data_IF_948485913267
#
_entry.id   IF_948485913267
#
_cell.length_a   1.000
_cell.length_b   1.000
_cell.length_c   1.000
_cell.angle_alpha   90.00
_cell.angle_beta   90.00
_cell.angle_gamma   90.00
#
_symmetry.space_group_name_H-M   'P 1'
#
loop_
_entity.id
_entity.type
_entity.pdbx_description
1 polymer ?
#
# COMPACT_ATOMS: atom_id res chain seq x y z
N UNK A 1 1.86 -5.88 -22.59
CA UNK A 1 0.39 -5.10 -23.89
C UNK A 1 0.21 -4.03 -23.16
N UNK A 2 0.87 -2.64 -23.44
CA UNK A 2 0.16 -1.82 -23.04
C UNK A 2 -1.47 -1.49 -23.57
N UNK A 3 -2.31 -1.48 -22.72
CA UNK A 3 -3.78 -1.12 -23.52
C UNK A 3 -3.64 0.16 -22.93
N UNK A 4 -4.17 1.26 -24.23
CA UNK A 4 -4.45 2.31 -24.55
C UNK A 4 -5.18 2.87 -23.34
N UNK A 5 -4.63 3.71 -22.65
CA UNK A 5 -5.71 4.39 -21.18
C UNK A 5 -5.33 3.67 -19.94
N UNK A 6 -4.65 2.81 -20.14
CA UNK A 6 -3.77 2.13 -18.94
C UNK A 6 -2.86 3.35 -18.27
N UNK A 7 -2.88 3.74 -16.79
CA UNK A 7 -2.55 4.74 -16.30
C UNK A 7 -1.68 3.43 -15.10
N UNK A 8 -0.63 3.75 -14.77
CA UNK A 8 -0.04 3.05 -13.38
C UNK A 8 0.79 3.87 -12.70
N UNK A 9 0.51 3.68 -11.44
CA UNK A 9 1.04 4.84 -10.44
C UNK A 9 2.01 3.72 -9.09
N UNK A 10 2.78 4.85 -8.41
CA UNK A 10 3.10 4.10 -7.28
C UNK A 10 2.65 5.09 -6.40
N UNK A 11 2.43 4.18 -5.38
CA UNK A 11 1.59 4.92 -4.01
C UNK A 11 2.89 5.55 -2.77
N UNK A 12 3.46 6.69 -2.71
CA UNK A 12 4.09 6.79 -1.85
C UNK A 12 3.51 7.32 -0.51
N UNK A 13 3.93 7.13 0.77
CA UNK A 13 3.34 7.41 2.30
C UNK A 13 4.52 7.14 3.83
N UNK A 14 4.98 8.53 3.84
CA UNK A 14 5.89 8.59 4.66
C UNK A 14 5.25 9.78 6.00
N UNK A 15 5.78 9.29 6.82
CA UNK A 15 5.57 10.37 8.14
C UNK A 15 7.43 11.23 8.20
N UNK A 16 7.39 12.24 8.77
CA UNK A 16 8.42 13.07 8.98
C UNK A 16 7.84 14.04 10.16
N UNK A 17 9.15 14.65 10.85
CA UNK A 17 9.45 15.91 11.32
C UNK A 17 9.09 16.69 10.85
N UNK A 18 7.69 17.89 10.82
CA UNK A 18 7.93 18.65 10.71
C UNK A 18 8.66 19.81 10.84
N UNK A 19 9.40 19.61 11.97
CA UNK A 19 10.39 21.18 13.02
C UNK A 19 11.36 20.69 12.96
N UNK A 20 11.75 19.59 12.20
CA UNK A 20 13.13 19.37 12.41
C UNK A 20 14.10 18.82 13.46
N UNK A 21 15.50 18.08 13.44
CA UNK A 21 15.84 17.33 14.64
C UNK A 21 15.62 17.30 15.65
N UNK A 22 15.59 18.33 16.12
CA UNK A 22 15.82 18.87 17.41
C UNK A 22 14.47 19.10 18.55
N UNK A 23 13.03 18.63 17.95
CA UNK A 23 12.07 18.73 18.99
C UNK A 23 11.21 17.70 18.06
N UNK A 24 10.52 16.36 18.66
CA UNK A 24 9.24 16.14 18.32
C UNK A 24 8.17 16.19 18.26
N UNK A 25 7.54 17.55 17.89
CA UNK A 25 6.48 18.01 17.80
C UNK A 25 5.40 17.99 16.77
N UNK A 26 5.52 17.49 15.96
CA UNK A 26 4.89 17.01 14.63
C UNK A 26 5.06 16.10 13.74
N UNK A 27 4.55 14.80 13.66
CA UNK A 27 4.66 14.25 12.23
C UNK A 27 3.76 14.32 11.25
N UNK A 28 4.26 14.81 10.48
CA UNK A 28 2.77 15.16 9.26
C UNK A 28 3.57 14.39 7.64
N UNK A 29 2.70 13.81 6.98
CA UNK A 29 3.40 13.27 5.92
C UNK A 29 2.33 13.02 4.31
N UNK A 30 2.61 13.47 3.33
CA UNK A 30 2.16 13.35 2.09
C UNK A 30 2.18 11.58 2.09
N UNK A 31 0.50 11.87 1.30
CA UNK A 31 0.07 10.22 0.55
C UNK A 31 0.45 10.74 -0.87
N UNK A 32 1.18 10.55 -2.20
CA UNK A 32 1.57 10.83 -3.04
C UNK A 32 1.60 9.48 -3.96
N UNK A 33 0.79 9.94 -5.40
CA UNK A 33 0.86 9.10 -6.77
C UNK A 33 1.65 9.35 -7.56
N UNK A 34 2.92 8.83 -7.97
CA UNK A 34 3.64 9.09 -8.72
C UNK A 34 3.38 7.92 -10.51
N UNK A 35 3.25 8.73 -11.46
CA UNK A 35 3.27 8.13 -12.73
C UNK A 35 4.33 7.39 -12.89
N UNK A 36 3.93 6.01 -13.15
CA UNK A 36 4.61 5.01 -14.30
C UNK A 36 4.74 4.74 -15.08
N UNK A 37 3.97 5.73 -15.78
CA UNK A 37 4.01 5.43 -17.26
C UNK A 37 5.25 7.12 -17.61
N UNK A 38 5.45 7.81 -16.98
CA UNK A 38 6.67 8.72 -17.08
C UNK A 38 7.63 8.04 -17.17
N UNK A 39 8.70 8.81 -18.47
CA UNK A 39 10.03 8.58 -18.50
C UNK A 39 10.90 8.55 -16.68
N UNK A 40 11.16 7.87 -16.52
CA UNK A 40 12.43 7.96 -15.24
C UNK A 40 12.81 9.33 -14.54
N UNK A 41 13.04 10.05 -15.34
CA UNK A 41 13.93 11.54 -15.31
C UNK A 41 12.67 12.28 -15.29
N UNK A 42 11.04 12.33 -15.50
CA UNK A 42 10.36 12.97 -15.49
C UNK A 42 9.00 12.54 -14.22
N UNK A 43 9.55 11.52 -13.41
CA UNK A 43 8.45 10.93 -12.71
C UNK A 43 7.91 11.38 -11.30
N UNK A 44 9.55 11.83 -10.66
CA UNK A 44 9.43 12.65 -9.32
C UNK A 44 9.76 14.25 -9.39
N UNK A 45 9.51 14.85 -10.93
CA UNK A 45 9.73 15.98 -10.95
C UNK A 45 7.96 16.93 -10.18
N UNK A 46 7.94 17.67 -9.43
CA UNK A 46 6.97 17.98 -8.72
C UNK A 46 5.94 18.38 -9.61
N UNK A 47 5.66 19.48 -10.67
CA UNK A 47 4.39 19.01 -12.14
C UNK A 47 4.16 17.31 -11.96
N UNK A 48 4.67 16.92 -11.58
CA UNK A 48 4.45 15.25 -12.16
C UNK A 48 3.91 14.05 -11.15
N UNK A 49 3.78 14.54 -9.63
CA UNK A 49 3.32 14.32 -8.65
C UNK A 49 2.08 14.89 -8.02
N UNK A 50 1.18 13.33 -7.78
CA UNK A 50 -0.31 14.30 -7.57
C UNK A 50 -0.22 13.60 -6.00
N UNK A 51 -0.29 14.93 -5.27
CA UNK A 51 -0.71 14.98 -3.78
C UNK A 51 -2.06 14.69 -3.62
N UNK A 52 -2.18 12.97 -3.24
CA UNK A 52 -3.82 13.00 -2.75
C UNK A 52 -4.19 13.06 -1.51
N UNK A 53 -3.53 12.97 -0.58
CA UNK A 53 -3.57 13.76 0.80
C UNK A 53 -2.56 13.77 1.85
N UNK A 54 -2.93 14.25 3.28
CA UNK A 54 -2.36 14.97 3.92
C UNK A 54 -2.11 13.97 5.05
N UNK A 55 -1.25 13.42 6.01
CA UNK A 55 -1.55 12.65 7.10
C UNK A 55 -1.44 13.88 7.99
N UNK A 56 -2.13 13.84 9.03
CA UNK A 56 -2.16 14.99 10.29
C UNK A 56 -1.54 14.70 11.11
N UNK A 57 -0.87 15.56 11.68
CA UNK A 57 0.37 15.49 13.24
C UNK A 57 -0.82 15.94 14.15
N UNK A 58 0.22 15.44 15.46
CA UNK A 58 1.37 15.63 15.87
C UNK A 58 1.96 14.37 15.65
N UNK A 59 0.94 13.12 16.20
CA UNK A 59 1.62 11.70 15.73
C UNK A 59 1.65 11.23 14.66
N UNK A 60 1.97 9.92 14.31
CA UNK A 60 1.49 9.17 12.96
C UNK A 60 0.53 8.70 13.35
N UNK A 61 -0.08 8.40 12.31
CA UNK A 61 -1.20 7.30 12.04
C UNK A 61 -1.13 6.22 12.79
N UNK A 62 -1.92 5.34 13.63
CA UNK A 62 -2.23 3.90 13.75
C UNK A 62 -2.19 3.53 12.59
N UNK A 63 -2.11 2.24 12.17
CA UNK A 63 -2.40 1.20 10.79
C UNK A 63 -4.17 1.40 10.49
N UNK A 64 -5.00 1.53 11.48
CA UNK A 64 -6.43 1.91 11.07
C UNK A 64 -6.55 3.15 10.97
N UNK A 65 -6.12 4.44 11.77
CA UNK A 65 -6.51 5.71 11.20
C UNK A 65 -5.74 6.23 9.73
N UNK A 66 -4.48 5.41 9.48
CA UNK A 66 -4.38 5.34 7.89
C UNK A 66 -5.28 4.73 7.24
N UNK A 67 -5.54 3.54 7.41
CA UNK A 67 -7.11 3.38 6.53
C UNK A 67 -8.09 4.16 6.40
N UNK A 68 -8.57 5.10 7.58
CA UNK A 68 -9.55 6.31 7.16
C UNK A 68 -9.07 7.06 6.29
N UNK A 69 -7.99 7.65 6.26
CA UNK A 69 -7.44 8.64 5.21
C UNK A 69 -7.42 7.83 3.84
N UNK A 70 -6.83 6.71 3.85
CA UNK A 70 -7.11 5.84 2.63
C UNK A 70 -8.34 6.02 1.79
N UNK A 71 -9.04 6.06 2.53
CA UNK A 71 -10.54 5.49 2.27
C UNK A 71 -11.13 6.57 1.11
N UNK A 72 -11.16 7.52 0.68
CA UNK A 72 -11.20 8.01 -0.39
C UNK A 72 -11.05 7.73 -1.58
N UNK A 73 -9.36 8.08 -1.45
CA UNK A 73 -8.25 7.53 -2.36
C UNK A 73 -8.87 6.25 -2.99
N UNK A 74 -8.69 5.01 -2.33
CA UNK A 74 -9.19 3.71 -2.67
C UNK A 74 -10.32 3.37 -3.64
N UNK A 75 -11.25 4.33 -2.60
CA UNK A 75 -12.65 4.45 -3.49
C UNK A 75 -12.28 4.95 -4.96
N UNK A 76 -11.88 5.83 -5.07
CA UNK A 76 -11.79 6.64 -6.25
C UNK A 76 -10.80 5.23 -7.41
N UNK A 77 -10.16 4.68 -6.42
CA UNK A 77 -9.05 3.78 -7.03
C UNK A 77 -9.92 2.45 -7.63
N UNK A 78 -10.71 2.61 -7.09
CA UNK A 78 -11.67 1.23 -7.54
C UNK A 78 -12.61 1.71 -8.85
N UNK A 79 -13.30 3.13 -8.85
CA UNK A 79 -13.93 3.55 -9.87
C UNK A 79 -13.30 3.18 -10.82
N UNK A 80 -11.87 3.84 -11.15
CA UNK A 80 -10.91 4.15 -12.17
C UNK A 80 -10.45 2.76 -12.57
N UNK A 81 -10.15 2.04 -12.11
CA UNK A 81 -9.85 0.58 -12.18
C UNK A 81 -11.33 -0.23 -13.04
N UNK A 82 -12.28 -0.13 -13.08
CA UNK A 82 -13.33 -0.11 -14.02
C UNK A 82 -13.11 0.60 -15.20
N UNK A 83 -12.99 1.84 -15.33
CA UNK A 83 -12.47 2.62 -15.91
C UNK A 83 -13.28 3.92 -16.36
N UNK A 84 -12.40 4.96 -16.95
CA UNK A 84 -13.59 6.28 -16.71
C UNK A 84 -13.06 7.17 -18.28
N UNK A 85 -14.37 7.49 -18.76
CA UNK A 85 -14.71 8.09 -19.86
C UNK A 85 -13.71 9.67 -19.86
N UNK A 86 -12.89 10.18 -20.02
CA UNK A 86 -13.02 11.31 -20.09
C UNK A 86 -13.13 12.47 -20.96
N UNK A 87 -13.93 13.24 -21.03
CA UNK A 87 -14.76 14.29 -21.73
C UNK A 87 -13.91 14.60 -23.06
N UNK A 88 -14.82 14.64 -24.14
CA UNK A 88 -14.27 14.78 -25.75
C UNK A 88 -12.92 16.32 -25.49
N UNK A 89 -13.59 17.05 -24.34
CA UNK A 89 -13.05 18.49 -24.74
C UNK A 89 -11.76 18.73 -24.31
N UNK A 90 -11.58 17.10 -23.41
CA UNK A 90 -10.28 17.27 -22.49
C UNK A 90 -8.98 16.36 -23.00
N UNK A 91 -9.42 15.61 -23.81
CA UNK A 91 -8.54 14.70 -24.65
C UNK A 91 -8.29 14.47 -26.07
N UNK A 92 -9.30 15.30 -26.68
CA UNK A 92 -9.45 15.11 -28.29
C UNK A 92 -11.05 14.61 -28.99
N UNK A 93 -11.35 14.47 -29.87
CA UNK A 93 -12.93 14.48 -30.51
C UNK A 93 -13.58 13.21 -30.06
N UNK A 94 -12.81 12.48 -29.64
CA UNK A 94 -13.66 10.81 -29.23
C UNK A 94 -13.69 11.11 -27.68
N UNK A 95 -13.61 11.69 -27.16
CA UNK A 95 -12.23 11.53 -25.45
C UNK A 95 -11.54 9.98 -25.35
N UNK A 96 -11.05 9.88 -24.53
CA UNK A 96 -10.53 8.57 -23.97
C UNK A 96 -10.66 8.29 -22.87
N UNK A 97 -10.86 6.55 -22.97
CA UNK A 97 -11.33 5.55 -22.04
C UNK A 97 -9.21 5.44 -20.94
N UNK A 98 -9.50 5.88 -19.98
CA UNK A 98 -8.89 5.57 -18.83
C UNK A 98 -9.10 4.46 -17.82
N UNK A 99 -7.79 3.48 -17.73
CA UNK A 99 -7.93 2.91 -16.27
C UNK A 99 -7.01 3.07 -15.46
N UNK A 100 -6.81 3.18 -14.03
CA UNK A 100 -5.74 3.66 -13.26
C UNK A 100 -5.81 2.40 -12.39
N UNK A 101 -5.00 2.10 -11.78
CA UNK A 101 -3.75 0.76 -10.81
C UNK A 101 -2.77 1.36 -10.25
N UNK A 102 -3.25 0.76 -9.18
CA UNK A 102 -1.46 1.08 -8.07
C UNK A 102 -0.44 0.39 -8.45
N UNK A 103 0.59 -0.08 -8.40
CA UNK A 103 1.44 -1.43 -8.64
C UNK A 103 2.66 -1.65 -7.63
N UNK A 104 2.76 -0.71 -6.59
CA UNK A 104 3.53 -0.58 -5.75
C UNK A 104 3.66 0.67 -5.14
N UNK A 105 3.63 0.70 -3.70
CA UNK A 105 3.81 1.13 -2.22
C UNK A 105 5.18 1.35 -2.27
N UNK A 106 5.57 2.89 -1.99
CA UNK A 106 7.00 2.99 -1.42
C UNK A 106 6.94 3.87 -0.10
N UNK A 107 7.51 2.99 0.49
CA UNK A 107 7.48 3.44 2.06
C UNK A 107 8.32 2.97 3.02
N UNK A 108 8.80 3.45 4.11
CA UNK A 108 9.69 3.23 5.22
C UNK A 108 9.37 1.52 5.46
N UNK A 109 10.17 0.45 6.24
CA UNK A 109 9.50 -0.22 6.87
C UNK A 109 8.53 -0.54 7.92
N UNK A 110 8.39 0.32 8.29
CA UNK A 110 7.52 0.70 9.42
C UNK A 110 5.52 1.15 8.69
N UNK A 111 5.91 2.11 7.90
CA UNK A 111 4.92 2.40 7.46
C UNK A 111 4.48 1.95 6.20
N UNK A 112 5.12 0.75 5.35
CA UNK A 112 4.85 -0.50 4.59
C UNK A 112 4.06 -0.92 5.86
N UNK A 113 4.63 -1.93 6.26
CA UNK A 113 3.42 -2.52 7.37
C UNK A 113 2.11 -2.01 7.89
N UNK A 114 2.06 -0.83 7.62
CA UNK A 114 1.18 -0.04 8.00
C UNK A 114 0.25 0.37 6.61
N UNK A 115 0.67 -0.17 5.75
CA UNK A 115 -0.20 -0.08 4.39
C UNK A 115 -0.67 -1.89 4.05
N UNK A 116 0.40 -2.31 4.06
CA UNK A 116 0.38 -3.83 3.76
C UNK A 116 -0.18 -5.01 4.45
N UNK A 117 -0.58 -4.47 5.67
CA UNK A 117 -0.88 -5.06 7.04
C UNK A 117 0.32 -6.40 7.58
N UNK A 118 1.31 -6.98 6.72
CA UNK A 118 2.56 -6.99 7.83
C UNK A 118 2.85 -6.63 8.72
N UNK A 119 2.94 -7.83 9.41
CA UNK A 119 3.94 -7.57 11.14
C UNK A 119 5.30 -7.03 10.94
N UNK A 120 5.55 -5.93 11.76
CA UNK A 120 6.78 -5.51 12.12
C UNK A 120 8.34 -6.34 12.25
N UNK A 121 9.23 -6.24 11.67
CA UNK A 121 10.86 -6.63 11.93
C UNK A 121 10.88 -7.39 13.63
N UNK A 122 9.90 -6.76 14.44
CA UNK A 122 10.01 -7.81 15.72
C UNK A 122 9.16 -8.77 15.68
N UNK A 123 8.36 -8.71 15.04
CA UNK A 123 7.49 -10.38 14.78
C UNK A 123 7.85 -11.37 14.52
N UNK A 124 7.07 -12.91 14.62
CA UNK A 124 7.65 -13.91 14.28
C UNK A 124 7.69 -14.29 12.97
N UNK A 125 6.60 -13.62 11.79
CA UNK A 125 6.33 -13.65 10.59
C UNK A 125 7.20 -12.67 10.07
N UNK A 126 8.83 -11.93 10.56
CA UNK A 126 9.21 -10.60 10.11
C UNK A 126 9.01 -10.11 8.63
N UNK A 127 9.20 -11.34 7.89
CA UNK A 127 9.40 -10.90 6.61
C UNK A 127 7.89 -10.46 5.50
N UNK A 128 8.04 -9.87 4.89
CA UNK A 128 7.28 -9.22 2.92
C UNK A 128 7.40 -10.18 2.59
N UNK A 129 7.93 -11.69 2.30
CA UNK A 129 8.02 -11.66 0.70
C UNK A 129 8.01 -13.60 1.34
N UNK A 130 8.03 -13.65 2.60
CA UNK A 130 8.49 -15.28 3.03
C UNK A 130 7.44 -15.43 4.27
N UNK A 131 7.12 -16.65 4.75
CA UNK A 131 6.57 -17.36 5.56
C UNK A 131 7.38 -17.69 6.86
N UNK A 132 8.88 -17.32 6.69
CA UNK A 132 9.94 -17.91 7.41
C UNK A 132 9.55 -17.38 9.15
N UNK A 133 9.66 -18.37 10.15
CA UNK A 133 9.94 -18.30 11.46
C UNK A 133 11.01 -17.56 12.31
N UNK A 134 11.03 -16.56 12.86
CA UNK A 134 11.57 -15.72 13.82
C UNK A 134 12.98 -17.05 14.38
N UNK A 135 12.24 -18.01 14.83
CA UNK A 135 13.13 -19.45 15.26
C UNK A 135 14.18 -20.18 14.40
N UNK A 136 13.31 -20.07 13.08
CA UNK A 136 14.13 -20.37 11.92
C UNK A 136 14.93 -19.80 11.08
N UNK A 137 15.67 -18.39 11.66
CA UNK A 137 16.21 -17.30 10.77
C UNK A 137 17.42 -17.97 10.35
N UNK A 138 17.88 -18.60 10.61
CA UNK A 138 19.26 -19.07 10.07
C UNK A 138 18.89 -20.26 8.96
N UNK A 139 17.59 -20.31 8.48
CA UNK A 139 17.45 -21.51 7.24
C UNK A 139 17.24 -20.81 6.05
N UNK A 140 18.98 -20.77 5.30
CA UNK A 140 19.24 -19.62 4.85
C UNK A 140 19.52 -20.58 3.47
N UNK A 141 18.69 -20.15 2.32
CA UNK A 141 18.73 -20.98 0.65
C UNK A 141 17.50 -21.77 0.08
N UNK A 142 17.94 -21.82 -1.30
CA UNK A 142 16.69 -22.24 -1.53
C UNK A 142 15.83 -23.27 -1.45
N UNK A 143 16.19 -24.51 -0.67
CA UNK A 143 15.85 -25.69 -0.38
C UNK A 143 14.54 -25.02 0.26
N UNK A 144 14.58 -23.99 1.48
CA UNK A 144 13.32 -23.62 1.75
C UNK A 144 12.76 -22.87 1.12
N UNK A 145 11.36 -23.57 0.85
CA UNK A 145 10.18 -22.98 -0.05
C UNK A 145 9.26 -22.37 1.48
N UNK A 146 9.69 -20.89 1.78
CA UNK A 146 9.01 -20.24 2.65
C UNK A 146 8.38 -19.05 1.39
N UNK A 147 7.92 -19.05 0.84
CA UNK A 147 7.84 -17.69 -0.23
C UNK A 147 6.16 -17.66 0.40
N UNK A 148 5.85 -16.76 0.55
CA UNK A 148 5.02 -16.21 0.48
C UNK A 148 3.68 -16.15 -0.56
N UNK A 149 2.49 -16.67 -0.90
CA UNK A 149 1.74 -16.76 -1.71
C UNK A 149 0.48 -16.04 -1.71
N UNK A 150 -0.16 -15.29 -2.46
CA UNK A 150 -1.58 -14.83 -2.80
C UNK A 150 -2.76 -15.38 -2.39
N UNK A 151 -2.69 -17.13 -2.73
CA UNK A 151 -3.89 -17.21 -2.11
C UNK A 151 -3.50 -17.99 -1.18
N UNK A 152 -2.69 -18.17 0.47
CA UNK A 152 -2.75 -18.20 1.20
C UNK A 152 -2.65 -17.04 2.21
N UNK A 153 -2.06 -15.59 2.21
CA UNK A 153 -2.59 -14.46 1.96
C UNK A 153 -3.90 -13.76 1.89
N UNK A 154 -4.86 -13.83 1.13
CA UNK A 154 -6.42 -14.02 0.71
C UNK A 154 -7.05 -14.52 1.74
N UNK A 155 -6.60 -15.92 1.55
CA UNK A 155 -7.13 -17.22 3.13
C UNK A 155 -7.25 -16.21 4.37
N UNK A 156 -5.64 -16.02 5.04
CA UNK A 156 -5.47 -14.92 5.91
C UNK A 156 -5.88 -14.03 6.36
N UNK A 157 -6.22 -13.17 5.57
CA UNK A 157 -7.48 -11.95 5.48
C UNK A 157 -8.83 -12.41 5.59
N UNK A 158 -9.41 -13.45 5.04
CA UNK A 158 -10.39 -14.00 4.90
C UNK A 158 -10.79 -14.58 6.33
N UNK A 159 -10.03 -14.84 7.09
CA UNK A 159 -9.95 -15.71 8.74
C UNK A 159 -10.36 -14.33 9.73
N UNK A 160 -9.13 -13.32 9.08
CA UNK A 160 -8.51 -12.04 10.25
C UNK A 160 -10.37 -10.99 10.27
N UNK A 161 -10.48 -10.77 8.77
CA UNK A 161 -12.30 -10.40 8.66
C UNK A 161 -13.44 -11.10 9.25
N UNK A 162 -13.45 -12.55 9.14
CA UNK A 162 -14.83 -13.20 9.92
C UNK A 162 -13.96 -12.81 11.57
N UNK A 163 -13.25 -12.99 11.65
CA UNK A 163 -12.74 -12.96 13.33
C UNK A 163 -13.15 -12.20 14.23
N UNK A 164 -13.30 -12.65 15.62
CA UNK A 164 -13.66 -11.39 16.59
C UNK A 164 -12.47 -10.34 17.08
N UNK A 165 -12.59 -9.60 17.53
CA UNK A 165 -11.85 -8.38 17.84
C UNK A 165 -10.35 -9.43 18.90
N UNK A 166 -10.34 -9.86 19.76
CA UNK A 166 -10.02 -10.79 20.22
C UNK A 166 -8.75 -11.46 19.54
N UNK A 167 -9.71 -12.63 18.41
CA UNK A 167 -9.60 -14.09 17.67
C UNK A 167 -7.72 -13.03 15.97
N UNK A 168 -8.95 -12.13 16.07
CA UNK A 168 -7.70 -10.80 15.32
C UNK A 168 -6.36 -10.65 15.73
N UNK A 169 -6.35 -10.55 16.91
CA UNK A 169 -4.40 -10.13 17.24
C UNK A 169 -3.97 -12.08 17.54
N UNK A 170 -4.86 -12.50 17.61
CA UNK A 170 -4.39 -13.79 17.42
C UNK A 170 -3.85 -14.31 16.15
N UNK A 171 -4.67 -14.54 15.18
CA UNK A 171 -4.18 -14.43 14.13
C UNK A 171 -3.49 -13.64 13.11
N UNK A 172 -3.01 -12.03 13.65
CA UNK A 172 -1.98 -11.08 12.94
C UNK A 172 -0.83 -11.77 14.33
N UNK A 173 -0.89 -12.18 15.27
CA UNK A 173 0.14 -13.26 15.87
C UNK A 173 1.22 -14.38 15.30
N UNK A 174 0.01 -15.08 14.89
CA UNK A 174 -0.03 -16.57 14.37
C UNK A 174 0.81 -16.06 12.82
N UNK A 175 0.24 -15.62 11.72
CA UNK A 175 0.66 -15.46 10.29
C UNK A 175 1.32 -14.23 9.88
N UNK A 176 1.05 -13.44 10.98
CA UNK A 176 2.13 -11.91 10.98
C UNK A 176 1.09 -10.92 9.65
N UNK A 177 0.02 -11.67 9.65
CA UNK A 177 -0.69 -10.60 8.36
C UNK A 177 -1.99 -9.90 9.29
N UNK A 178 -2.65 -9.34 8.84
CA UNK A 178 -3.88 -8.42 9.33
C UNK A 178 -4.61 -7.31 7.88
N UNK A 179 -5.66 -7.81 7.78
CA UNK A 179 -6.59 -6.74 6.97
C UNK A 179 -5.98 -5.64 7.20
N UNK A 180 -5.95 -4.40 5.87
CA UNK A 180 -5.60 -2.95 5.45
C UNK A 180 -6.16 -2.85 4.43
N UNK A 181 -6.54 -1.53 4.14
CA UNK A 181 -7.03 -0.88 3.01
C UNK A 181 -6.66 -1.52 2.11
N UNK A 182 -5.78 -1.69 1.39
CA UNK A 182 -5.64 -1.92 0.26
C UNK A 182 -5.75 -2.95 -0.24
N UNK A 183 -6.51 -3.90 0.44
CA UNK A 183 -6.91 -5.60 0.19
C UNK A 183 -7.92 -5.60 -0.93
N UNK A 184 -8.70 -3.88 -0.24
CA UNK A 184 -9.93 -3.91 -1.05
C UNK A 184 -9.94 -3.61 -2.75
N UNK A 185 -8.21 -3.05 -2.98
CA UNK A 185 -8.69 -3.46 -4.55
C UNK A 185 -8.11 -4.09 -5.50
N UNK A 186 -8.82 -4.66 -6.06
CA UNK A 186 -8.98 -5.76 -6.75
C UNK A 186 -7.93 -6.74 -7.43
N UNK A 187 -7.20 -5.80 -7.85
CA UNK A 187 -5.68 -6.06 -8.16
C UNK A 187 -4.55 -5.93 -7.57
N UNK A 188 -4.81 -5.86 -6.17
CA UNK A 188 -3.85 -5.53 -5.32
C UNK A 188 -2.80 -7.18 -5.02
N UNK A 189 -1.73 -7.11 -4.89
CA UNK A 189 -1.27 -8.33 -4.13
C UNK A 189 -0.03 -7.61 -3.48
N UNK A 190 0.10 -8.26 -2.08
CA UNK A 190 0.98 -7.49 -1.45
C UNK A 190 2.34 -8.37 -0.97
N UNK A 191 1.89 -9.92 -1.62
CA UNK A 191 3.16 -10.73 -1.35
C UNK A 191 4.79 -10.98 -2.73
#
# INVERSE_FOLDING_TARGET
MFIPGALAFSVYVDCFNAHGKSTWLASIGPIMLICLNLPQSERFKPENVYVSGIIPGPNEPTALQLNYLLKPLIKELKELWQGYHCSPNSTGPSGSFICVAILTAIADLVAMGKLTGFISHSGNHFCSFCTIHKAQIEEIGPQFHYTRSYQNHQSTIAKWLRASPHQRQAIFSEYGVKYLIFEDLPYWDAT
#
